data_IF_452578142772
#
_entry.id   IF_452578142772
#
_cell.length_a   1.000
_cell.length_b   1.000
_cell.length_c   1.000
_cell.angle_alpha   90.00
_cell.angle_beta   90.00
_cell.angle_gamma   90.00
#
_symmetry.space_group_name_H-M   'P 1'
#
loop_
_entity.id
_entity.type
_entity.pdbx_description
1 polymer ?
#
# COMPACT_ATOMS: atom_id res chain seq x y z
N UNK A 1 -37.94 -49.52 6.93
CA UNK A 1 -36.66 -48.72 6.44
C UNK A 1 -36.66 -47.72 6.55
N UNK A 2 -36.98 -46.40 7.23
CA UNK A 2 -37.32 -45.32 6.50
C UNK A 2 -36.25 -44.43 6.19
N UNK A 3 -36.16 -44.23 4.72
CA UNK A 3 -34.83 -43.89 4.16
C UNK A 3 -34.59 -41.91 4.55
N UNK A 4 -34.20 -41.71 5.01
CA UNK A 4 -33.69 -39.63 5.65
C UNK A 4 -33.69 -39.71 4.11
N UNK A 5 -34.93 -38.51 3.31
CA UNK A 5 -34.31 -37.34 2.62
C UNK A 5 -33.75 -36.15 2.92
N UNK A 6 -32.41 -35.77 2.48
CA UNK A 6 -31.81 -34.94 2.45
C UNK A 6 -32.58 -33.60 1.75
N UNK A 7 -32.50 -32.58 2.09
CA UNK A 7 -33.17 -31.81 1.36
C UNK A 7 -31.98 -30.35 1.59
N UNK A 8 -32.03 -29.66 0.07
CA UNK A 8 -31.26 -28.89 -0.65
C UNK A 8 -30.78 -27.97 0.50
N UNK A 9 -31.82 -27.32 1.79
CA UNK A 9 -31.58 -27.17 2.65
C UNK A 9 -31.19 -27.03 4.00
N UNK A 10 -30.88 -28.61 4.28
CA UNK A 10 -30.14 -29.83 5.04
C UNK A 10 -28.73 -29.27 4.76
N UNK A 11 -28.47 -29.25 2.78
CA UNK A 11 -27.33 -29.64 2.46
C UNK A 11 -26.81 -28.10 2.82
N UNK A 12 -26.81 -26.80 2.34
CA UNK A 12 -27.25 -25.65 2.28
C UNK A 12 -26.42 -25.16 3.83
N UNK A 13 -27.03 -25.55 5.20
CA UNK A 13 -26.82 -25.58 6.19
C UNK A 13 -25.72 -26.63 6.93
N UNK A 14 -25.71 -27.71 6.28
CA UNK A 14 -24.40 -28.11 6.35
C UNK A 14 -23.05 -27.76 5.80
N UNK A 15 -23.12 -27.10 4.89
CA UNK A 15 -21.77 -26.51 3.89
C UNK A 15 -21.99 -25.48 4.48
N UNK A 16 -22.77 -24.57 5.19
CA UNK A 16 -22.47 -23.22 5.63
C UNK A 16 -21.56 -23.14 7.16
N UNK A 17 -22.01 -24.26 7.39
CA UNK A 17 -21.97 -24.27 8.97
C UNK A 17 -20.01 -24.81 8.99
N UNK A 18 -19.95 -26.18 7.93
CA UNK A 18 -18.67 -26.65 7.73
C UNK A 18 -17.27 -25.67 7.66
N UNK A 19 -18.05 -24.70 6.10
CA UNK A 19 -16.94 -23.47 6.25
C UNK A 19 -16.89 -22.74 6.91
N UNK A 20 -18.40 -22.49 7.67
CA UNK A 20 -17.89 -21.00 8.86
C UNK A 20 -16.70 -21.78 9.85
N UNK A 21 -17.00 -22.69 10.15
CA UNK A 21 -16.06 -23.21 11.17
C UNK A 21 -14.73 -23.44 11.28
N UNK A 22 -14.26 -23.87 9.71
CA UNK A 22 -13.30 -23.81 9.13
C UNK A 22 -12.17 -22.47 9.23
N UNK A 23 -12.65 -21.66 8.52
CA UNK A 23 -12.54 -20.50 9.04
C UNK A 23 -11.93 -19.78 9.82
N UNK A 24 -12.68 -20.15 11.16
CA UNK A 24 -12.84 -20.11 12.78
C UNK A 24 -11.65 -20.69 13.29
N UNK A 25 -11.48 -21.96 12.83
CA UNK A 25 -10.32 -22.82 13.14
C UNK A 25 -9.10 -22.68 12.39
N UNK A 26 -9.23 -22.33 11.23
CA UNK A 26 -7.88 -22.30 10.91
C UNK A 26 -7.15 -20.82 10.53
N UNK A 27 -5.96 -20.29 11.51
CA UNK A 27 -4.97 -19.32 11.28
C UNK A 27 -3.63 -20.22 10.62
N UNK A 28 -3.60 -19.97 9.24
CA UNK A 28 -2.38 -20.80 9.37
C UNK A 28 -1.44 -18.94 9.09
N UNK A 29 -0.27 -19.43 9.63
CA UNK A 29 0.85 -17.59 9.85
C UNK A 29 1.25 -17.84 8.15
N UNK A 30 0.91 -16.68 7.36
CA UNK A 30 1.28 -16.39 5.84
C UNK A 30 0.68 -16.90 4.64
N UNK A 31 -0.26 -17.90 5.30
CA UNK A 31 -1.66 -18.05 4.17
C UNK A 31 -2.15 -16.54 3.30
N UNK A 32 -1.37 -15.61 2.73
CA UNK A 32 -2.32 -14.65 2.18
C UNK A 32 -3.53 -15.25 1.14
N UNK A 33 -4.79 -15.35 1.03
CA UNK A 33 -5.73 -15.02 0.31
C UNK A 33 -5.20 -13.48 -1.20
N UNK A 34 -5.10 -14.29 -2.38
CA UNK A 34 -5.00 -13.03 -3.32
C UNK A 34 -6.01 -11.96 -3.08
N UNK A 35 -5.82 -10.81 -2.50
CA UNK A 35 -6.93 -9.74 -2.05
C UNK A 35 -6.54 -9.35 -0.35
N UNK A 36 -5.68 -9.58 0.44
CA UNK A 36 -5.71 -9.27 1.77
C UNK A 36 -3.76 -9.39 1.61
N UNK A 37 -3.86 -8.28 1.42
CA UNK A 37 -2.42 -7.59 1.56
C UNK A 37 -2.74 -7.21 3.12
N UNK A 38 -1.56 -8.21 3.52
CA UNK A 38 -0.76 -8.08 4.93
C UNK A 38 -1.87 -6.88 5.99
N UNK A 39 -2.49 -7.68 6.62
CA UNK A 39 -2.68 -6.88 8.00
C UNK A 39 -2.27 -6.67 8.69
N UNK A 40 -1.36 -6.95 8.81
CA UNK A 40 -0.10 -7.33 9.46
C UNK A 40 1.37 -6.20 8.35
N UNK A 41 1.20 -5.07 7.90
CA UNK A 41 1.72 -3.86 7.74
C UNK A 41 1.77 -3.11 8.83
N UNK A 42 1.56 -3.06 10.11
CA UNK A 42 1.33 -1.61 10.92
C UNK A 42 2.94 -1.38 11.39
N UNK A 43 3.30 -0.98 9.87
CA UNK A 43 4.40 -0.24 9.25
C UNK A 43 3.66 1.16 8.78
N UNK A 44 2.71 1.66 8.64
CA UNK A 44 2.53 2.74 8.56
C UNK A 44 2.46 4.24 8.91
N UNK A 45 3.66 4.49 9.67
CA UNK A 45 4.12 5.71 9.49
C UNK A 45 5.42 5.88 9.60
N UNK A 46 5.66 6.59 8.76
CA UNK A 46 6.70 7.65 8.50
C UNK A 46 8.47 6.51 8.30
N UNK A 47 8.34 5.81 6.78
CA UNK A 47 9.02 4.89 6.24
C UNK A 47 9.87 6.33 5.81
N UNK A 48 9.39 7.36 5.31
CA UNK A 48 10.29 8.41 4.66
C UNK A 48 10.88 9.58 5.94
N UNK A 49 10.48 9.51 7.10
CA UNK A 49 11.07 10.67 8.10
C UNK A 49 12.40 9.87 8.79
N UNK A 50 12.04 8.45 8.83
CA UNK A 50 13.09 7.99 8.99
C UNK A 50 14.25 7.89 8.60
N UNK A 51 14.38 8.83 7.16
CA UNK A 51 15.51 8.13 6.14
C UNK A 51 16.49 9.45 6.25
N UNK A 52 17.53 9.41 6.81
CA UNK A 52 18.47 10.81 6.70
C UNK A 52 18.74 11.27 5.09
N UNK A 53 17.91 11.80 5.16
CA UNK A 53 17.82 12.52 3.55
C UNK A 53 18.49 13.67 3.34
N UNK A 54 19.45 13.89 2.69
CA UNK A 54 20.47 15.24 2.18
C UNK A 54 19.21 16.03 0.91
N UNK A 55 18.92 17.41 1.39
CA UNK A 55 18.08 17.95 0.45
C UNK A 55 19.02 18.11 -0.90
N UNK A 56 18.54 18.05 -2.16
CA UNK A 56 19.30 18.70 -3.25
C UNK A 56 18.48 19.47 -3.67
N UNK A 57 17.37 19.85 -3.63
CA UNK A 57 16.54 20.87 -3.95
C UNK A 57 15.37 21.04 -3.26
N UNK A 58 14.35 22.33 -3.05
CA UNK A 58 12.95 22.08 -2.54
C UNK A 58 11.76 21.35 -2.63
N UNK A 59 12.18 19.94 -3.93
CA UNK A 59 11.66 19.50 -4.39
C UNK A 59 11.90 17.71 -4.36
N UNK A 60 13.10 17.55 -4.34
CA UNK A 60 13.73 16.39 -4.11
C UNK A 60 15.24 16.20 -2.92
N UNK A 61 14.70 15.13 -2.49
CA UNK A 61 15.77 14.64 -1.61
C UNK A 61 16.07 13.30 -1.85
N UNK A 62 16.97 12.87 -1.16
CA UNK A 62 17.77 11.80 -1.59
C UNK A 62 18.56 11.27 -0.42
N UNK A 63 18.70 10.08 -0.16
CA UNK A 63 19.20 9.36 1.17
C UNK A 63 20.28 8.42 0.77
N UNK A 64 21.18 8.68 1.78
CA UNK A 64 22.31 7.09 1.34
C UNK A 64 21.70 6.08 1.31
N UNK A 65 20.87 5.75 1.60
CA UNK A 65 20.53 3.95 1.12
C UNK A 65 19.81 4.08 -0.92
N UNK A 66 20.20 5.16 -1.31
CA UNK A 66 19.63 5.13 -2.74
C UNK A 66 18.13 5.94 -3.01
N UNK A 67 17.19 6.01 -1.74
CA UNK A 67 16.11 6.25 -2.22
C UNK A 67 16.21 7.75 -2.43
N UNK A 68 15.06 7.78 -3.53
CA UNK A 68 14.64 9.46 -4.10
C UNK A 68 13.43 9.84 -3.62
N UNK A 69 13.42 10.87 -2.72
CA UNK A 69 11.71 11.40 -2.43
C UNK A 69 11.67 12.62 -2.73
N UNK A 70 10.26 13.04 -3.77
CA UNK A 70 9.57 14.04 -4.39
C UNK A 70 8.62 14.77 -3.39
N UNK A 71 8.78 15.95 -3.05
CA UNK A 71 7.92 16.61 -2.27
C UNK A 71 7.05 17.19 -3.55
N UNK A 72 5.47 16.96 -3.47
CA UNK A 72 4.71 17.24 -4.11
C UNK A 72 3.58 18.25 -3.64
N UNK A 73 3.42 20.04 -4.07
CA UNK A 73 3.07 21.05 -3.17
C UNK A 73 1.59 20.86 -3.27
N UNK A 74 1.10 20.51 -4.43
CA UNK A 74 0.14 20.25 -5.04
C UNK A 74 -0.82 19.43 -4.90
N UNK A 75 -2.15 19.09 -4.35
CA UNK A 75 -2.70 18.12 -3.80
C UNK A 75 -3.60 17.55 -5.11
N UNK A 76 -3.00 16.55 -5.22
CA UNK A 76 -3.74 15.40 -6.52
C UNK A 76 -4.62 14.68 -6.19
N UNK A 77 -5.66 14.96 -7.35
CA UNK A 77 -7.16 14.60 -6.94
C UNK A 77 -7.62 13.63 -8.12
N UNK A 78 -7.00 12.54 -8.73
CA UNK A 78 -7.02 11.76 -9.71
C UNK A 78 -6.41 11.64 -10.97
N UNK A 79 -5.88 13.34 -11.58
CA UNK A 79 -4.94 13.38 -12.09
C UNK A 79 -3.84 12.17 -12.46
N UNK A 80 -3.55 11.38 -11.81
CA UNK A 80 -2.15 10.57 -11.78
C UNK A 80 -1.04 11.20 -11.61
N UNK A 81 -0.49 12.49 -11.10
CA UNK A 81 0.92 13.22 -11.13
C UNK A 81 2.05 12.43 -10.06
N UNK A 82 0.84 11.05 -9.50
CA UNK A 82 1.39 10.32 -8.21
C UNK A 82 1.79 9.20 -8.53
N UNK A 83 1.84 9.22 -9.94
CA UNK A 83 2.19 8.12 -10.37
C UNK A 83 2.91 7.94 -11.28
N UNK A 84 2.92 8.79 -12.37
CA UNK A 84 3.72 9.39 -13.50
C UNK A 84 5.06 9.91 -13.08
N UNK A 85 4.90 10.76 -12.04
CA UNK A 85 5.96 11.32 -11.80
C UNK A 85 7.11 10.87 -11.06
N UNK A 86 6.76 9.89 -10.15
CA UNK A 86 8.14 8.88 -9.74
C UNK A 86 8.59 7.99 -11.33
N UNK A 87 7.67 7.42 -11.84
CA UNK A 87 8.69 6.71 -13.07
C UNK A 87 9.65 7.47 -13.68
N UNK A 88 8.70 8.59 -14.43
CA UNK A 88 10.10 9.87 -15.37
C UNK A 88 11.28 10.15 -14.33
N UNK A 89 11.07 10.02 -12.97
CA UNK A 89 12.29 10.62 -12.41
C UNK A 89 13.26 9.35 -12.13
N UNK A 90 12.41 8.59 -12.02
CA UNK A 90 13.34 6.83 -12.12
C UNK A 90 14.01 6.79 -13.17
N UNK A 91 13.12 6.61 -14.84
CA UNK A 91 13.94 6.85 -15.47
C UNK A 91 15.47 7.97 -15.73
N UNK A 92 15.31 8.89 -15.65
CA UNK A 92 15.80 10.14 -16.05
C UNK A 92 17.42 9.54 -14.81
N UNK A 93 17.01 9.01 -13.66
CA UNK A 93 18.17 9.14 -12.67
C UNK A 93 18.55 7.79 -12.83
N UNK A 94 18.62 6.49 -13.76
CA UNK A 94 18.73 5.28 -13.95
C UNK A 94 18.72 4.63 -12.60
N UNK A 95 17.12 4.60 -11.80
CA UNK A 95 17.07 4.34 -10.79
C UNK A 95 16.18 3.30 -10.97
N UNK A 96 16.01 2.13 -10.25
CA UNK A 96 15.12 1.07 -9.58
C UNK A 96 13.24 1.89 -9.32
N UNK A 97 12.35 1.73 -9.62
CA UNK A 97 10.93 2.49 -9.89
C UNK A 97 10.87 2.21 -7.85
N UNK A 98 10.96 1.31 -7.49
CA UNK A 98 10.64 1.13 -6.24
C UNK A 98 11.23 1.79 -5.19
N UNK A 99 12.48 2.57 -5.86
CA UNK A 99 13.27 3.61 -4.75
C UNK A 99 12.72 5.41 -5.09
N UNK A 100 12.03 5.33 -5.61
CA UNK A 100 11.95 6.85 -6.35
C UNK A 100 10.00 6.91 -5.46
N UNK A 101 10.05 8.02 -4.51
CA UNK A 101 8.97 7.80 -3.75
C UNK A 101 7.97 9.23 -3.70
N UNK A 102 6.80 9.37 -3.82
CA UNK A 102 6.41 10.87 -3.81
C UNK A 102 5.53 11.03 -2.20
N UNK A 103 5.72 12.15 -1.71
CA UNK A 103 5.11 12.49 -0.70
C UNK A 103 4.70 13.57 -0.78
N UNK A 104 3.35 14.29 0.31
CA UNK A 104 2.58 15.49 -0.12
C UNK A 104 3.70 16.40 0.66
N UNK A 105 3.99 17.45 0.40
CA UNK A 105 4.61 18.46 1.23
C UNK A 105 3.96 19.11 1.92
N UNK A 106 4.01 19.58 3.07
CA UNK A 106 3.57 20.65 4.12
C UNK A 106 3.19 21.75 3.17
N UNK A 107 2.11 22.80 4.01
CA UNK A 107 1.93 23.60 3.38
C UNK A 107 3.22 25.09 3.87
N UNK A 108 4.07 25.14 2.89
CA UNK A 108 4.86 25.99 3.38
C UNK A 108 5.09 27.12 1.96
N UNK A 109 4.51 28.04 2.46
CA UNK A 109 4.69 29.74 1.53
C UNK A 109 5.75 30.02 0.90
N UNK A 110 7.13 29.99 1.63
CA UNK A 110 8.23 30.20 1.38
C UNK A 110 9.19 29.63 0.23
N UNK A 111 8.68 28.40 0.63
CA UNK A 111 9.44 26.68 -0.33
C UNK A 111 8.60 26.62 -1.00
N UNK A 112 7.51 26.82 -1.43
CA UNK A 112 6.19 26.26 -2.39
C UNK A 112 5.36 27.14 -3.43
N UNK A 113 5.84 28.38 -2.36
CA UNK A 113 5.23 29.64 -2.91
C UNK A 113 3.54 29.57 -2.93
N UNK A 114 2.94 29.84 -3.28
CA UNK A 114 1.14 30.00 -3.32
C UNK A 114 0.56 28.36 -3.93
N UNK A 115 0.35 27.77 -2.77
CA UNK A 115 0.27 26.14 -3.16
C UNK A 115 -1.69 26.35 -2.98
#
# INVERSE_FOLDING_TARGET
MNKKRYTRRDFVKVSTLVTGGLMAGFSIPGLALPGERSLIRNADKDWIADLDTTQMNVFVKIAPNNKIVIQAPYPEIGQGIRTSLPLIIADEMDADWDMVLIEQAETNKEEFGSQ
#
